data_IF_823846794122
#
_entry.id   IF_823846794122
#
_cell.length_a   1.000
_cell.length_b   1.000
_cell.length_c   1.000
_cell.angle_alpha   90.00
_cell.angle_beta   90.00
_cell.angle_gamma   90.00
#
_symmetry.space_group_name_H-M   'P 1'
#
loop_
_entity.id
_entity.type
_entity.pdbx_description
1 polymer ?
#
# COMPACT_ATOMS: atom_id res chain seq x y z
N UNK A 1 -28.89 3.26 -10.16
CA UNK A 1 -29.43 3.24 -8.98
C UNK A 1 -28.38 3.06 -7.69
N UNK A 2 -28.56 4.19 -7.32
CA UNK A 2 -27.35 4.68 -6.42
C UNK A 2 -27.83 4.26 -4.75
N UNK A 3 -27.40 3.36 -4.44
CA UNK A 3 -27.86 2.72 -2.72
C UNK A 3 -26.33 3.57 -2.46
N UNK A 4 -27.10 3.87 -1.45
CA UNK A 4 -26.76 4.70 0.02
C UNK A 4 -27.29 4.64 0.99
N UNK A 5 -26.64 3.86 2.31
CA UNK A 5 -27.86 3.48 3.30
C UNK A 5 -27.10 4.19 4.45
N UNK A 6 -27.92 4.84 5.24
CA UNK A 6 -27.19 5.20 6.55
C UNK A 6 -27.03 4.36 6.99
N UNK A 7 -25.62 5.44 8.08
CA UNK A 7 -25.06 4.24 9.09
C UNK A 7 -26.61 3.85 10.61
N UNK A 8 -27.39 5.08 10.52
CA UNK A 8 -28.34 4.96 11.31
C UNK A 8 -29.52 3.46 11.28
N UNK A 9 -29.32 3.05 10.25
CA UNK A 9 -30.14 2.19 9.87
C UNK A 9 -29.82 0.43 10.24
N UNK A 10 -28.63 0.90 11.10
CA UNK A 10 -28.26 -0.23 11.50
C UNK A 10 -27.55 -0.14 12.82
N UNK A 11 -28.19 0.71 13.67
CA UNK A 11 -27.89 0.71 15.13
C UNK A 11 -27.90 0.00 16.02
N UNK A 12 -29.07 -1.20 16.04
CA UNK A 12 -29.66 -2.15 16.52
C UNK A 12 -28.62 -3.49 16.25
N UNK A 13 -27.93 -3.26 15.05
CA UNK A 13 -26.78 -4.23 14.85
C UNK A 13 -25.12 -4.11 15.21
N UNK A 14 -25.41 -3.15 14.96
CA UNK A 14 -23.76 -2.56 14.95
C UNK A 14 -22.55 -2.91 15.72
N UNK A 15 -23.10 -2.66 17.24
CA UNK A 15 -22.54 -2.98 17.97
C UNK A 15 -22.76 -4.30 19.11
N UNK A 16 -23.07 -5.62 17.88
CA UNK A 16 -23.77 -6.56 18.66
C UNK A 16 -22.20 -7.52 18.25
N UNK A 17 -22.02 -7.95 19.40
CA UNK A 17 -21.10 -9.32 19.11
C UNK A 17 -21.21 -10.46 17.72
N UNK A 18 -19.93 -10.56 17.00
CA UNK A 18 -20.51 -11.65 15.71
C UNK A 18 -20.50 -13.04 16.49
N UNK A 19 -21.58 -13.56 16.48
CA UNK A 19 -21.94 -14.95 16.53
C UNK A 19 -20.81 -15.88 16.01
N UNK A 20 -20.00 -17.03 16.81
CA UNK A 20 -19.28 -17.65 16.49
C UNK A 20 -20.22 -19.09 16.30
N UNK A 21 -19.91 -19.63 14.72
CA UNK A 21 -20.49 -20.38 14.11
C UNK A 21 -20.45 -22.02 14.27
N UNK A 22 -21.20 -22.90 14.80
CA UNK A 22 -21.06 -24.66 14.88
C UNK A 22 -20.40 -25.00 13.71
N UNK A 23 -18.96 -25.53 13.46
CA UNK A 23 -18.41 -26.17 12.39
C UNK A 23 -17.71 -24.80 11.41
N UNK A 24 -17.39 -23.83 11.66
CA UNK A 24 -16.75 -22.84 10.81
C UNK A 24 -16.01 -21.85 12.64
N UNK A 25 -15.12 -22.00 13.00
CA UNK A 25 -14.32 -21.26 14.00
C UNK A 25 -13.40 -20.41 13.45
N UNK A 26 -13.54 -19.25 13.84
CA UNK A 26 -12.82 -17.90 13.30
C UNK A 26 -10.97 -18.46 13.04
N UNK A 27 -10.88 -18.31 11.95
CA UNK A 27 -8.77 -18.18 11.94
C UNK A 27 -8.36 -17.44 12.40
N UNK A 28 -6.73 -17.95 12.75
CA UNK A 28 -6.05 -17.60 14.50
C UNK A 28 -5.16 -16.90 13.37
N UNK A 29 -4.94 -15.24 13.92
CA UNK A 29 -4.38 -14.38 13.85
C UNK A 29 -3.03 -14.53 12.93
N UNK A 30 -2.59 -15.81 12.77
CA UNK A 30 -1.13 -16.13 12.25
C UNK A 30 -1.62 -16.84 11.07
N UNK A 31 -2.94 -18.01 10.88
CA UNK A 31 -3.08 -18.06 9.61
C UNK A 31 -4.00 -17.22 8.66
N UNK A 32 -4.69 -15.97 9.57
CA UNK A 32 -5.11 -15.11 8.75
C UNK A 32 -3.98 -14.11 7.58
N UNK A 33 -2.81 -14.03 8.80
CA UNK A 33 -1.53 -13.58 7.86
C UNK A 33 -0.56 -14.02 6.89
N UNK A 34 -0.77 -15.20 6.82
CA UNK A 34 -0.08 -16.71 6.19
C UNK A 34 -0.55 -16.19 4.35
N UNK A 35 -2.39 -16.00 4.57
CA UNK A 35 -2.48 -15.40 3.55
C UNK A 35 -2.27 -14.66 2.49
N UNK A 36 -1.69 -13.55 3.43
CA UNK A 36 -1.33 -12.44 2.76
C UNK A 36 0.52 -12.22 2.51
N UNK A 37 1.14 -13.24 3.31
CA UNK A 37 2.39 -13.21 3.20
C UNK A 37 2.75 -13.77 1.87
N UNK A 38 2.69 -14.15 0.79
CA UNK A 38 3.20 -13.94 -0.61
C UNK A 38 3.48 -12.83 -1.07
N UNK A 39 2.69 -11.42 -1.05
CA UNK A 39 2.85 -10.25 -1.03
C UNK A 39 3.57 -9.54 0.11
N UNK A 40 4.35 -10.50 1.10
CA UNK A 40 5.30 -9.20 2.14
C UNK A 40 6.49 -8.46 1.00
N UNK A 41 6.72 -9.29 0.21
CA UNK A 41 8.13 -8.71 -0.85
C UNK A 41 7.63 -7.65 -1.26
N UNK A 42 6.37 -6.54 -1.47
CA UNK A 42 5.84 -5.77 -1.97
C UNK A 42 6.06 -4.51 -1.39
N UNK A 43 6.09 -4.92 0.38
CA UNK A 43 6.03 -3.23 1.40
C UNK A 43 7.52 -3.34 1.19
N UNK A 44 7.82 -2.29 1.37
CA UNK A 44 9.20 -1.30 1.09
C UNK A 44 9.40 -1.12 -0.14
N UNK A 45 8.81 -1.64 -1.53
CA UNK A 45 9.07 -1.42 -2.79
C UNK A 45 8.96 0.07 -3.04
N UNK A 46 8.02 0.89 -2.51
CA UNK A 46 7.83 2.37 -2.40
C UNK A 46 9.40 3.30 -2.33
N UNK A 47 10.04 2.26 -1.29
CA UNK A 47 11.88 2.85 -0.78
C UNK A 47 12.57 3.09 -2.15
N UNK A 48 12.57 2.16 -2.72
CA UNK A 48 13.73 1.27 -3.65
C UNK A 48 13.10 2.40 -5.13
N UNK A 49 11.98 2.28 -5.26
CA UNK A 49 11.45 3.67 -6.36
C UNK A 49 12.07 4.80 -6.23
N UNK A 50 11.73 5.25 -4.70
CA UNK A 50 12.85 5.99 -4.79
C UNK A 50 14.13 6.23 -4.78
N UNK A 51 14.63 5.61 -4.27
CA UNK A 51 16.04 5.60 -4.37
C UNK A 51 16.64 5.36 -6.03
N UNK A 52 15.74 4.83 -6.47
CA UNK A 52 16.36 4.24 -8.58
C UNK A 52 15.91 6.18 -8.99
N UNK A 53 14.83 7.11 -8.44
CA UNK A 53 14.59 7.83 -9.04
C UNK A 53 15.22 8.41 -8.73
N UNK A 54 15.56 8.87 -7.47
CA UNK A 54 16.55 9.97 -7.18
C UNK A 54 17.93 9.85 -7.75
N UNK A 55 18.59 8.52 -8.23
CA UNK A 55 19.89 8.18 -8.68
C UNK A 55 19.71 8.66 -10.31
N UNK A 56 18.67 8.21 -10.92
CA UNK A 56 18.15 8.65 -12.25
C UNK A 56 18.17 9.96 -12.66
N UNK A 57 17.63 10.71 -11.26
CA UNK A 57 17.89 12.15 -11.56
C UNK A 57 19.31 12.80 -12.09
N UNK A 58 19.92 12.60 -10.63
CA UNK A 58 21.60 12.77 -10.59
C UNK A 58 22.09 12.21 -11.78
N UNK A 59 22.20 10.97 -12.23
CA UNK A 59 22.67 10.75 -13.61
C UNK A 59 22.50 11.92 -14.80
N UNK A 60 21.00 12.33 -14.53
CA UNK A 60 20.37 13.07 -16.01
C UNK A 60 21.64 14.44 -15.66
N UNK A 61 21.42 15.28 -14.69
CA UNK A 61 21.73 16.48 -14.00
C UNK A 61 23.26 16.26 -14.42
N UNK A 62 23.76 15.30 -14.01
CA UNK A 62 25.34 15.25 -14.47
C UNK A 62 25.62 14.95 -15.71
N UNK A 63 25.09 14.19 -16.94
CA UNK A 63 25.22 14.20 -18.38
C UNK A 63 24.71 15.88 -19.19
N UNK A 64 23.74 16.77 -18.23
CA UNK A 64 23.12 17.34 -18.66
C UNK A 64 24.72 18.83 -18.14
N UNK A 65 24.76 18.78 -17.29
CA UNK A 65 26.23 19.54 -17.17
C UNK A 65 27.71 19.12 -17.91
N UNK A 66 27.73 17.99 -18.74
CA UNK A 66 28.89 17.29 -19.11
C UNK A 66 28.42 17.82 -20.69
N UNK A 67 27.18 18.19 -20.96
CA UNK A 67 26.90 18.72 -22.22
C UNK A 67 26.74 20.09 -22.57
N UNK A 68 26.80 20.91 -21.41
CA UNK A 68 26.98 22.26 -21.17
C UNK A 68 28.42 22.58 -20.41
N UNK A 69 29.66 21.87 -20.72
CA UNK A 69 30.43 22.56 -20.19
C UNK A 69 30.71 24.18 -20.43
N UNK A 70 30.17 24.93 -19.77
CA UNK A 70 30.21 26.50 -19.31
C UNK A 70 30.49 26.85 -20.82
N UNK A 71 29.27 27.78 -20.80
CA UNK A 71 29.03 28.54 -22.03
C UNK A 71 29.91 29.97 -21.94
N UNK A 72 31.55 29.93 -21.70
CA UNK A 72 32.26 31.19 -22.54
C UNK A 72 32.34 32.44 -21.59
N UNK A 73 33.23 32.70 -20.67
CA UNK A 73 33.44 34.06 -20.16
C UNK A 73 32.71 34.73 -18.82
#
# INVERSE_FOLDING_TARGET
MEIRKDISEYMDIIDRERPDLQGHPRMSELERAAQFSPFAALTGFDVAIEEVTAESIEERSNEIELIIPDEVD
#
